data_IF_856615074972
#
_entry.id   IF_856615074972
#
_cell.length_a   1.000
_cell.length_b   1.000
_cell.length_c   1.000
_cell.angle_alpha   90.00
_cell.angle_beta   90.00
_cell.angle_gamma   90.00
#
_symmetry.space_group_name_H-M   'P 1'
#
loop_
_entity.id
_entity.type
_entity.pdbx_description
1 polymer ?
#
# COMPACT_ATOMS: atom_id res chain seq x y z
N UNK A 1 31.86 -5.31 -15.26
CA UNK A 1 30.70 -4.82 -15.84
C UNK A 1 29.77 -6.11 -15.85
N UNK A 2 28.93 -6.64 -14.48
CA UNK A 2 27.54 -7.92 -14.56
C UNK A 2 27.24 -7.80 -13.31
N UNK A 3 26.42 -6.31 -13.08
CA UNK A 3 25.63 -6.17 -12.18
C UNK A 3 24.38 -6.61 -12.87
N UNK A 4 24.07 -8.28 -12.95
CA UNK A 4 23.12 -9.21 -13.43
C UNK A 4 21.81 -7.93 -12.59
N UNK A 5 21.13 -7.56 -13.41
CA UNK A 5 19.53 -6.61 -13.07
C UNK A 5 18.89 -8.09 -12.32
N UNK A 6 18.99 -7.70 -11.02
CA UNK A 6 18.04 -9.24 -9.95
C UNK A 6 16.68 -8.73 -10.30
N UNK A 7 15.73 -9.86 -10.61
CA UNK A 7 14.85 -10.08 -11.10
C UNK A 7 13.78 -9.39 -9.58
N UNK A 8 12.68 -8.90 -10.27
CA UNK A 8 11.94 -7.96 -9.01
C UNK A 8 11.66 -8.59 -7.94
N UNK A 9 11.51 -10.12 -8.26
CA UNK A 9 11.35 -11.27 -7.25
C UNK A 9 12.69 -11.66 -6.08
N UNK A 10 13.59 -10.92 -7.26
CA UNK A 10 15.01 -11.82 -5.88
C UNK A 10 15.72 -10.90 -5.15
N UNK A 11 15.20 -9.75 -5.82
CA UNK A 11 15.56 -8.42 -4.71
C UNK A 11 14.45 -8.20 -3.79
N UNK A 12 13.49 -8.76 -4.16
CA UNK A 12 12.19 -8.44 -2.76
C UNK A 12 12.12 -9.93 -1.94
N UNK A 13 12.71 -11.47 -2.22
CA UNK A 13 13.03 -11.75 -1.59
C UNK A 13 14.37 -11.66 -0.80
N UNK A 14 15.74 -11.32 -1.29
CA UNK A 14 16.53 -10.77 -0.72
C UNK A 14 16.15 -9.73 0.43
N UNK A 15 15.29 -8.84 0.32
CA UNK A 15 15.07 -7.80 1.26
C UNK A 15 14.53 -8.47 2.38
N UNK A 16 13.54 -9.28 2.18
CA UNK A 16 12.61 -10.24 3.31
C UNK A 16 13.29 -11.08 4.35
N UNK A 17 14.46 -11.81 3.18
CA UNK A 17 14.72 -13.10 3.80
C UNK A 17 16.00 -12.18 4.88
N UNK A 18 16.17 -10.96 5.11
CA UNK A 18 16.69 -10.92 6.66
C UNK A 18 15.92 -10.67 7.29
N UNK A 19 14.78 -10.50 7.46
CA UNK A 19 13.80 -10.60 8.74
C UNK A 19 13.84 -12.43 9.17
N UNK A 20 14.57 -12.90 10.30
CA UNK A 20 13.92 -13.88 10.58
C UNK A 20 13.22 -14.92 10.70
N UNK A 21 12.99 -15.60 9.83
CA UNK A 21 11.74 -17.09 9.47
C UNK A 21 12.77 -18.30 9.45
N UNK A 22 11.82 -19.12 10.53
CA UNK A 22 12.66 -20.26 10.31
C UNK A 22 12.26 -21.14 9.45
N UNK A 23 11.39 -21.26 7.96
CA UNK A 23 11.03 -21.43 6.83
C UNK A 23 11.07 -20.48 5.70
N UNK A 24 12.33 -20.75 4.38
CA UNK A 24 12.47 -19.59 3.68
C UNK A 24 10.98 -19.57 2.58
N UNK A 25 10.43 -18.34 2.12
CA UNK A 25 9.01 -18.27 1.88
C UNK A 25 9.10 -19.13 0.31
N UNK A 26 8.06 -19.48 -0.01
CA UNK A 26 8.12 -19.64 -1.61
C UNK A 26 8.33 -18.94 -2.57
N UNK A 27 8.18 -19.32 -3.67
CA UNK A 27 7.79 -18.44 -4.88
C UNK A 27 6.28 -17.71 -4.99
N UNK A 28 5.44 -19.18 -4.75
CA UNK A 28 4.13 -18.19 -4.44
C UNK A 28 3.87 -18.06 -3.31
N UNK A 29 4.36 -17.47 -2.39
CA UNK A 29 4.06 -16.91 -1.09
C UNK A 29 4.82 -15.09 -2.24
N UNK A 30 6.14 -14.86 -2.58
CA UNK A 30 6.67 -14.17 -2.90
C UNK A 30 5.81 -13.03 -3.87
N UNK A 31 5.13 -14.23 -4.73
CA UNK A 31 4.30 -13.42 -5.62
C UNK A 31 3.04 -12.58 -5.54
N UNK A 32 2.40 -13.24 -4.00
CA UNK A 32 1.19 -12.85 -3.32
C UNK A 32 1.59 -11.39 -1.99
N UNK A 33 2.96 -11.53 -2.04
CA UNK A 33 2.86 -10.74 -1.23
C UNK A 33 2.99 -8.87 -1.56
N UNK A 34 2.54 -7.62 -1.26
CA UNK A 34 2.40 -6.29 -1.25
C UNK A 34 3.91 -6.25 -1.37
N UNK A 35 4.18 -4.77 -2.55
CA UNK A 35 5.35 -4.75 -2.24
C UNK A 35 6.34 -3.54 -1.37
N UNK A 36 5.01 -2.88 -0.77
CA UNK A 36 5.44 -1.72 0.28
C UNK A 36 6.38 -1.84 1.26
N UNK A 37 6.31 -3.60 2.21
CA UNK A 37 7.57 -3.73 3.11
C UNK A 37 9.07 -3.51 2.45
N UNK A 38 9.01 -3.30 1.02
CA UNK A 38 10.64 -2.94 0.34
C UNK A 38 11.26 -1.73 -0.20
N UNK A 39 10.20 -1.02 -0.22
CA UNK A 39 10.41 0.33 -0.57
C UNK A 39 10.97 1.44 0.35
N UNK A 40 11.61 2.42 0.32
CA UNK A 40 11.72 3.18 0.83
C UNK A 40 11.10 4.07 1.76
N UNK A 41 11.20 4.75 2.78
CA UNK A 41 9.88 5.28 3.58
C UNK A 41 9.28 6.49 3.20
N UNK A 42 9.44 7.36 2.06
CA UNK A 42 8.36 8.56 1.51
C UNK A 42 7.68 7.54 0.29
N UNK A 43 7.94 6.18 -0.67
CA UNK A 43 7.11 5.86 -1.05
C UNK A 43 6.36 4.41 -0.39
N UNK A 44 6.64 4.05 0.31
CA UNK A 44 6.22 3.62 1.63
C UNK A 44 5.00 4.14 2.08
N UNK A 45 5.25 5.28 2.78
CA UNK A 45 4.18 6.42 2.98
C UNK A 45 3.26 7.02 1.93
N UNK A 46 3.30 7.54 0.60
CA UNK A 46 2.93 7.43 -0.19
C UNK A 46 1.64 6.14 -0.42
N UNK A 47 2.21 4.98 -0.74
CA UNK A 47 1.66 4.09 -0.82
C UNK A 47 0.24 3.95 0.18
N UNK A 48 0.60 3.88 1.76
CA UNK A 48 0.13 4.14 2.65
C UNK A 48 -1.38 5.46 2.65
N UNK A 49 -1.27 6.48 2.42
CA UNK A 49 -1.73 7.67 1.77
C UNK A 49 -2.62 7.06 0.84
N UNK A 50 -2.60 6.27 -0.14
CA UNK A 50 -3.40 5.99 -1.15
C UNK A 50 -4.18 4.96 -0.80
N UNK A 51 -3.68 3.92 0.25
CA UNK A 51 -4.30 2.86 0.74
C UNK A 51 -6.15 3.37 1.70
N UNK A 52 -5.38 4.38 1.97
CA UNK A 52 -6.64 4.99 2.95
C UNK A 52 -7.19 5.86 1.52
N UNK A 53 -7.02 6.69 1.25
CA UNK A 53 -7.93 7.18 -0.55
C UNK A 53 -8.58 5.92 -0.67
N UNK A 54 -8.01 5.02 -1.18
CA UNK A 54 -8.81 3.56 -1.75
C UNK A 54 -9.92 3.45 -1.23
N UNK A 55 -9.96 2.86 0.38
CA UNK A 55 -10.42 2.64 1.44
C UNK A 55 -11.95 3.59 1.39
N UNK A 56 -11.46 4.84 1.60
CA UNK A 56 -12.63 5.67 1.61
C UNK A 56 -13.24 6.59 0.39
N UNK A 57 -12.84 6.01 -0.93
CA UNK A 57 -13.23 6.42 -1.88
C UNK A 57 -14.58 7.33 -1.92
N UNK A 58 -15.23 6.67 -1.88
CA UNK A 58 -17.07 6.70 -1.88
C UNK A 58 -17.26 7.80 -1.00
N UNK A 59 -16.51 7.97 0.14
CA UNK A 59 -16.26 9.33 0.82
C UNK A 59 -15.82 10.47 0.31
N UNK A 60 -14.52 9.87 -0.39
CA UNK A 60 -13.97 11.21 -0.78
C UNK A 60 -14.39 11.78 -2.00
N UNK A 61 -15.54 11.26 -3.02
CA UNK A 61 -16.19 11.75 -3.93
C UNK A 61 -17.15 12.51 -3.22
N UNK A 62 -18.43 12.21 -2.16
CA UNK A 62 -19.13 12.57 -1.68
C UNK A 62 -18.40 14.04 -0.84
N UNK A 63 -17.52 13.65 0.28
CA UNK A 63 -17.51 14.89 1.32
C UNK A 63 -16.35 15.57 1.45
N UNK A 64 -15.42 15.51 0.46
CA UNK A 64 -13.99 16.25 0.11
C UNK A 64 -14.42 17.84 -0.69
N UNK A 65 -13.88 19.00 0.10
CA UNK A 65 -13.94 20.17 0.08
C UNK A 65 -12.45 20.54 -0.80
N UNK A 66 -12.32 21.72 -1.57
CA UNK A 66 -11.36 21.91 -2.08
C UNK A 66 -10.00 22.67 -1.53
N UNK A 67 -10.04 22.25 -0.35
CA UNK A 67 -8.72 22.55 0.24
C UNK A 67 -8.38 21.48 0.78
N UNK A 68 -9.07 20.56 1.70
CA UNK A 68 -8.74 19.05 1.41
C UNK A 68 -8.31 18.67 0.13
N UNK A 69 -8.26 18.78 -1.03
CA UNK A 69 -8.55 18.32 -1.94
C UNK A 69 -6.91 18.57 -3.08
N UNK A 70 -6.91 19.93 -2.29
CA UNK A 70 -5.18 20.11 -2.10
C UNK A 70 -4.20 19.79 -0.98
N UNK A 71 -4.72 19.40 -0.23
CA UNK A 71 -3.92 18.80 0.81
C UNK A 71 -3.74 17.20 0.78
N UNK A 72 -4.54 16.80 0.36
CA UNK A 72 -4.56 15.60 -0.44
C UNK A 72 -3.74 15.15 -2.15
N UNK A 73 -4.06 16.03 -2.87
CA UNK A 73 -2.91 16.09 -3.94
C UNK A 73 -1.78 16.32 -3.84
N UNK A 74 -1.11 17.52 -2.87
CA UNK A 74 0.21 17.53 -2.47
C UNK A 74 0.78 16.74 -1.45
N UNK A 75 -0.08 15.26 -1.00
CA UNK A 75 0.79 14.46 -0.23
C UNK A 75 0.61 13.37 -1.52
N UNK A 76 0.01 12.98 -2.21
CA UNK A 76 -0.76 11.69 -3.28
C UNK A 76 -0.12 11.96 -4.50
N UNK A 77 0.37 13.38 -4.72
CA UNK A 77 0.03 13.66 -6.48
C UNK A 77 -1.35 13.41 -6.91
N UNK A 78 -1.41 14.61 -7.78
CA UNK A 78 -2.63 14.89 -8.72
C UNK A 78 -3.38 13.92 -9.73
N UNK A 79 -2.66 13.43 -9.88
CA UNK A 79 -2.60 12.38 -11.46
C UNK A 79 -2.86 11.04 -10.54
N UNK A 80 -2.34 10.86 -9.03
CA UNK A 80 -2.85 9.53 -8.84
C UNK A 80 -3.81 9.69 -7.55
N UNK A 81 -4.41 11.36 -6.79
CA UNK A 81 -5.54 11.39 -6.62
C UNK A 81 -6.85 10.88 -7.73
N UNK A 82 -6.67 11.76 -8.64
CA UNK A 82 -8.01 11.48 -9.71
C UNK A 82 -7.65 10.07 -10.41
N UNK A 83 -6.93 9.06 -10.35
CA UNK A 83 -6.67 7.90 -10.65
C UNK A 83 -7.14 6.97 -9.65
N UNK A 84 -7.73 7.36 -7.83
CA UNK A 84 -8.42 7.07 -6.93
C UNK A 84 -10.05 7.07 -6.66
N UNK A 85 -10.34 8.17 -7.75
CA UNK A 85 -12.06 9.01 -8.05
C UNK A 85 -12.03 8.18 -9.47
N UNK A 86 -11.00 7.79 -10.11
CA UNK A 86 -11.85 7.50 -11.23
C UNK A 86 -11.97 5.29 -11.20
N UNK A 87 -11.69 5.11 -9.81
CA UNK A 87 -12.07 3.29 -9.47
C UNK A 87 -13.66 3.57 -9.21
N UNK A 88 -13.92 2.37 -9.62
CA UNK A 88 -15.15 1.71 -8.99
C UNK A 88 -15.30 2.13 -7.53
N UNK A 89 -16.54 2.26 -7.66
CA UNK A 89 -17.41 2.40 -6.31
C UNK A 89 -17.06 1.00 -5.26
N UNK A 90 -16.69 1.26 -4.21
CA UNK A 90 -15.71 -0.19 -3.47
C UNK A 90 -14.82 0.45 -1.76
N UNK A 91 -15.45 1.76 -1.68
CA UNK A 91 -14.68 2.33 -0.19
C UNK A 91 -15.46 3.50 0.45
N UNK A 92 -16.31 2.97 1.49
CA UNK A 92 -17.20 3.96 2.36
C UNK A 92 -16.28 4.52 3.88
N UNK A 93 -14.73 4.01 3.74
CA UNK A 93 -14.23 4.12 5.24
C UNK A 93 -14.11 5.54 5.13
N UNK A 94 -14.44 6.19 6.74
CA UNK A 94 -14.08 7.58 6.83
C UNK A 94 -12.88 8.02 6.95
N UNK A 95 -12.35 9.11 6.20
CA UNK A 95 -11.44 9.82 5.75
C UNK A 95 -11.10 10.48 6.99
N UNK A 96 -9.65 10.19 7.43
CA UNK A 96 -8.72 10.44 8.30
C UNK A 96 -8.40 12.53 7.39
N UNK A 97 -8.14 12.82 8.48
CA UNK A 97 -7.46 14.28 8.03
C UNK A 97 -6.14 14.02 7.12
N UNK A 98 -5.68 14.50 6.27
CA UNK A 98 -4.83 14.46 5.18
C UNK A 98 -3.46 13.73 5.45
N UNK A 99 -3.14 14.62 6.72
CA UNK A 99 -1.92 14.33 7.38
C UNK A 99 -1.53 12.93 8.14
N UNK A 100 -2.86 12.39 8.81
CA UNK A 100 -2.96 10.89 9.00
C UNK A 100 -3.45 10.21 8.61
N UNK A 101 -3.19 10.28 7.12
CA UNK A 101 -4.29 9.04 5.76
C UNK A 101 -2.84 8.45 5.94
N UNK A 102 -0.87 8.47 5.78
CA UNK A 102 0.01 7.47 5.70
C UNK A 102 -0.32 6.80 7.30
N UNK A 103 -0.85 7.02 8.37
CA UNK A 103 -0.64 5.88 9.54
C UNK A 103 -2.37 5.16 9.64
N UNK A 104 -3.56 5.74 9.11
CA UNK A 104 -4.27 5.09 8.62
C UNK A 104 -3.99 3.77 7.87
N UNK A 105 -3.45 4.42 6.92
CA UNK A 105 -3.31 2.89 5.40
C UNK A 105 -2.24 2.23 5.89
N UNK A 106 -0.88 2.80 6.96
CA UNK A 106 -0.30 1.51 7.30
C UNK A 106 -1.13 0.82 8.04
N UNK A 107 -2.36 1.20 8.73
CA UNK A 107 -2.87 -0.09 9.23
C UNK A 107 -3.40 -1.14 8.82
N UNK A 108 -4.18 -0.82 7.45
CA UNK A 108 -4.99 -1.03 6.81
C UNK A 108 -4.14 -2.09 6.56
N UNK A 109 -2.56 -1.20 5.79
CA UNK A 109 -1.76 -2.54 5.02
C UNK A 109 -1.27 -3.47 6.00
N UNK A 110 -0.65 -3.03 7.16
CA UNK A 110 -0.13 -4.04 8.29
C UNK A 110 -1.35 -5.43 9.05
N UNK A 111 -2.78 -4.84 8.73
CA UNK A 111 -3.95 -5.88 8.25
C UNK A 111 -3.78 -6.72 7.43
N UNK A 112 -3.71 -6.39 6.16
CA UNK A 112 -3.59 -7.05 5.10
C UNK A 112 -2.82 -8.05 4.62
N UNK A 113 -1.83 -8.21 5.45
CA UNK A 113 -0.61 -8.83 5.44
C UNK A 113 -1.00 -10.34 5.56
N UNK A 114 -0.21 -11.24 4.43
CA UNK A 114 -0.69 -12.53 4.63
C UNK A 114 0.68 -13.07 5.30
N UNK A 115 -0.29 -14.06 6.35
CA UNK A 115 -0.02 -14.09 7.51
C UNK A 115 1.44 -15.04 7.55
N UNK A 116 2.04 -15.40 6.78
CA UNK A 116 3.89 -15.73 6.39
C UNK A 116 4.60 -14.64 6.59
N UNK A 117 4.31 -13.34 5.57
CA UNK A 117 4.84 -12.38 5.62
C UNK A 117 4.75 -11.19 7.62
N UNK A 118 3.16 -11.73 7.64
CA UNK A 118 3.43 -10.64 9.22
C UNK A 118 4.48 -11.45 10.07
N UNK A 119 4.15 -12.85 10.28
CA UNK A 119 5.27 -13.54 11.01
C UNK A 119 6.54 -13.19 10.77
N UNK A 120 6.95 -12.81 9.38
CA UNK A 120 8.23 -12.24 8.89
C UNK A 120 8.87 -10.87 9.90
N UNK A 121 7.74 -9.93 9.45
CA UNK A 121 7.68 -8.66 10.08
C UNK A 121 7.62 -8.30 11.59
N UNK A 122 7.37 -9.71 12.42
CA UNK A 122 7.21 -9.80 14.06
C UNK A 122 5.65 -8.63 13.66
N UNK A 123 4.92 -8.58 12.88
CA UNK A 123 3.46 -8.39 12.97
C UNK A 123 2.58 -9.63 13.23
N UNK A 124 1.12 -9.11 14.04
CA UNK A 124 -0.05 -10.17 13.80
C UNK A 124 -1.24 -9.27 12.70
N UNK A 125 -0.63 -10.04 11.90
CA UNK A 125 -1.64 -10.22 10.37
C UNK A 125 -3.49 -10.26 11.33
N UNK A 126 -4.30 -9.07 10.97
CA UNK A 126 -5.27 -9.75 11.00
C UNK A 126 -5.94 -9.80 9.60
N UNK A 127 -6.89 -10.91 9.42
CA UNK A 127 -7.58 -11.17 8.17
C UNK A 127 -8.43 -10.26 7.90
N UNK A 128 -7.81 -9.53 6.67
CA UNK A 128 -8.86 -7.90 6.58
C UNK A 128 -9.18 -8.24 5.27
N UNK A 129 -9.77 -9.00 4.50
CA UNK A 129 -10.39 -9.60 3.09
C UNK A 129 -10.31 -8.17 2.22
N UNK A 130 -10.67 -7.31 2.52
CA UNK A 130 -11.09 -6.13 1.85
C UNK A 130 -9.60 -5.28 1.70
N UNK A 131 -9.08 -5.30 2.82
CA UNK A 131 -7.67 -4.60 2.74
C UNK A 131 -6.37 -4.85 1.98
N UNK A 132 -6.68 -5.68 1.75
CA UNK A 132 -5.37 -6.21 0.44
C UNK A 132 -5.54 -5.73 -0.89
N UNK A 133 -7.05 -5.65 -0.92
CA UNK A 133 -7.86 -5.00 -2.52
C UNK A 133 -7.19 -3.45 -2.54
N UNK A 134 -7.83 -3.05 -1.31
CA UNK A 134 -6.98 -1.65 -1.22
C UNK A 134 -5.44 -1.31 -1.34
N UNK A 135 -4.82 -1.76 -0.45
CA UNK A 135 -3.34 -1.81 -0.72
C UNK A 135 -2.55 -2.06 -2.26
N UNK A 136 -3.30 -2.97 -3.16
CA UNK A 136 -2.74 -3.82 -4.12
C UNK A 136 -3.30 -2.45 -4.76
N UNK A 137 -4.69 -1.82 -5.13
CA UNK A 137 -5.24 -0.69 -5.70
C UNK A 137 -4.07 0.64 -5.64
N UNK A 138 -3.72 0.83 -4.69
CA UNK A 138 -2.75 1.78 -3.98
C UNK A 138 -1.41 1.61 -5.18
N UNK A 139 -1.00 0.59 -4.84
CA UNK A 139 0.51 -0.08 -5.46
C UNK A 139 0.26 0.04 -6.65
N UNK A 140 -0.71 0.42 -7.33
CA UNK A 140 -0.63 0.16 -8.63
C UNK A 140 -1.26 1.69 -8.80
N UNK A 141 -1.53 2.27 -8.65
CA UNK A 141 -1.97 3.55 -8.70
C UNK A 141 -0.71 4.66 -8.47
N UNK A 142 -0.21 3.88 -7.51
CA UNK A 142 1.66 4.69 -7.27
C UNK A 142 2.80 4.28 -8.28
N UNK A 143 2.37 3.05 -9.37
CA UNK A 143 3.10 2.86 -10.29
C UNK A 143 2.89 3.58 -11.43
N UNK A 144 1.51 3.91 -11.90
CA UNK A 144 1.35 4.37 -13.28
C UNK A 144 1.13 5.92 -12.79
N UNK A 145 1.60 6.89 -11.39
CA UNK A 145 1.32 7.68 -11.61
C UNK A 145 2.83 8.02 -10.80
N UNK A 146 3.81 7.46 -11.29
CA UNK A 146 5.47 7.64 -10.86
C UNK A 146 6.42 7.78 -12.41
#
# INVERSE_FOLDING_TARGET
MLARQLDPMARRAAALLGARGRTPPTLADLAQWPRWPTLDGDARSRIFALAALVAGRDRLAREIDGERLRDVAALVGEDALEAVLALPPGGDRVLDPPKMLPAAGRALAEQALPPTLAQRLGRCGRDLPQGDGFVRAAERIAEAAA
#
